data_IF_126829202072
#
_entry.id   IF_126829202072
#
_cell.length_a   1.000
_cell.length_b   1.000
_cell.length_c   1.000
_cell.angle_alpha   90.00
_cell.angle_beta   90.00
_cell.angle_gamma   90.00
#
_symmetry.space_group_name_H-M   'P 1'
#
loop_
_entity.id
_entity.type
_entity.pdbx_description
1 polymer ?
#
# COMPACT_ATOMS: atom_id res chain seq x y z
N UNK A 1 25.89 -23.19 -13.59
CA UNK A 1 25.72 -21.98 -13.79
C UNK A 1 23.91 -21.52 -13.48
N UNK A 2 23.20 -21.54 -12.48
CA UNK A 2 22.43 -21.35 -12.16
C UNK A 2 22.24 -20.12 -11.88
N UNK A 3 21.49 -19.22 -13.42
CA UNK A 3 21.03 -17.74 -13.23
C UNK A 3 20.26 -18.06 -11.53
N UNK A 4 21.09 -16.63 -10.96
CA UNK A 4 20.51 -16.37 -9.64
C UNK A 4 19.44 -15.71 -10.24
N UNK A 5 18.56 -15.97 -9.75
CA UNK A 5 17.06 -15.69 -10.10
C UNK A 5 16.80 -14.24 -9.58
N UNK A 6 16.77 -13.18 -9.34
CA UNK A 6 16.76 -12.06 -8.72
C UNK A 6 15.38 -11.61 -8.35
N UNK A 7 15.22 -11.18 -6.93
CA UNK A 7 14.07 -11.47 -6.08
C UNK A 7 13.86 -9.66 -6.58
N UNK A 8 12.85 -9.00 -7.43
CA UNK A 8 12.49 -7.42 -7.13
C UNK A 8 11.78 -7.69 -5.50
N UNK A 9 12.03 -6.49 -4.92
CA UNK A 9 11.27 -6.25 -3.72
C UNK A 9 10.55 -4.79 -3.81
N UNK A 10 9.68 -4.76 -3.53
CA UNK A 10 8.71 -3.21 -3.40
C UNK A 10 9.14 -2.69 -2.54
N UNK A 11 9.01 -3.28 -1.21
CA UNK A 11 9.03 -2.15 -0.43
C UNK A 11 9.92 -3.25 0.84
N UNK A 12 11.22 -2.63 1.11
CA UNK A 12 11.78 -2.98 2.54
C UNK A 12 11.29 -2.47 3.79
N UNK A 13 10.14 -2.80 4.82
CA UNK A 13 9.75 -1.91 5.57
C UNK A 13 10.27 -2.23 6.93
N UNK A 14 11.11 -1.21 7.65
CA UNK A 14 11.45 -1.21 9.13
C UNK A 14 10.64 -1.04 9.97
N UNK A 15 10.18 -1.66 10.81
CA UNK A 15 8.92 -1.05 11.82
C UNK A 15 10.20 -0.91 13.19
N UNK A 16 10.38 0.36 13.23
CA UNK A 16 10.70 1.40 14.49
C UNK A 16 10.11 1.54 15.77
N UNK A 17 10.53 1.39 16.93
CA UNK A 17 9.77 1.25 17.87
C UNK A 17 10.76 1.96 19.33
N UNK A 18 10.54 3.48 19.11
CA UNK A 18 10.99 4.38 20.39
C UNK A 18 10.84 4.04 21.56
N UNK A 19 11.65 3.80 22.46
CA UNK A 19 11.34 3.30 23.99
C UNK A 19 10.82 4.92 24.63
N UNK A 20 11.51 6.20 24.10
CA UNK A 20 11.42 7.52 24.81
C UNK A 20 10.43 8.35 23.73
N UNK A 21 9.48 9.74 24.07
CA UNK A 21 8.36 10.07 23.28
C UNK A 21 9.29 11.17 23.72
N UNK A 22 10.11 11.86 24.38
CA UNK A 22 11.12 13.07 24.04
C UNK A 22 11.20 13.52 22.24
N UNK A 23 10.81 14.44 21.99
CA UNK A 23 11.71 15.08 20.56
C UNK A 23 12.97 14.78 20.24
N UNK A 24 13.94 15.33 21.53
CA UNK A 24 15.37 14.87 20.96
C UNK A 24 15.25 13.55 20.80
N UNK A 25 14.98 12.61 21.92
CA UNK A 25 15.66 11.25 21.77
C UNK A 25 14.87 10.75 20.78
N UNK A 26 13.89 10.92 19.81
CA UNK A 26 13.17 10.12 18.67
C UNK A 26 13.42 10.24 17.47
N UNK A 27 14.36 11.68 17.61
CA UNK A 27 15.51 12.07 16.30
C UNK A 27 16.30 11.33 16.42
N UNK A 28 17.27 11.05 17.36
CA UNK A 28 18.58 10.27 17.54
C UNK A 28 18.07 8.76 17.15
N UNK A 29 17.27 8.30 17.47
CA UNK A 29 16.90 7.12 17.52
C UNK A 29 16.15 6.77 16.07
N UNK A 30 15.80 7.49 15.31
CA UNK A 30 15.20 7.24 14.33
C UNK A 30 16.77 7.36 13.25
N UNK A 31 17.07 8.48 12.99
CA UNK A 31 18.25 8.62 12.81
C UNK A 31 19.90 7.60 13.01
N UNK A 32 20.02 6.96 14.01
CA UNK A 32 20.65 6.14 14.40
C UNK A 32 20.29 4.42 13.96
N UNK A 33 18.90 3.99 14.44
CA UNK A 33 18.60 2.67 13.44
C UNK A 33 18.71 2.62 11.71
N UNK A 34 18.52 4.26 11.21
CA UNK A 34 18.18 3.96 9.60
C UNK A 34 19.86 3.75 9.49
N UNK A 35 21.04 4.78 10.08
CA UNK A 35 22.18 4.18 9.46
C UNK A 35 22.48 2.64 9.72
N UNK A 36 22.42 2.17 11.33
CA UNK A 36 22.45 1.10 11.26
C UNK A 36 21.62 0.11 10.50
N UNK A 37 20.74 0.31 9.54
CA UNK A 37 19.88 -0.56 9.05
C UNK A 37 20.63 -0.18 7.28
N UNK A 38 21.02 1.28 6.93
CA UNK A 38 21.67 1.00 5.94
C UNK A 38 23.01 0.28 5.28
N UNK A 39 23.28 0.48 6.91
CA UNK A 39 24.54 -0.23 6.78
C UNK A 39 24.86 -1.54 6.47
N UNK A 40 23.98 -2.48 7.30
CA UNK A 40 23.60 -4.11 7.35
C UNK A 40 23.16 -3.88 5.44
N UNK A 41 22.47 -3.19 4.67
CA UNK A 41 21.87 -3.23 3.46
C UNK A 41 22.93 -3.04 2.82
N UNK A 42 23.85 -2.16 2.68
CA UNK A 42 24.94 -2.07 2.14
C UNK A 42 26.19 -3.43 1.85
N UNK A 43 25.81 -4.08 2.69
CA UNK A 43 26.63 -5.57 2.80
C UNK A 43 25.83 -6.71 2.06
N UNK A 44 24.24 -6.60 1.61
CA UNK A 44 23.74 -7.73 1.10
C UNK A 44 23.53 -7.29 -0.26
N UNK A 45 23.91 -8.01 -0.95
CA UNK A 45 24.53 -8.03 -2.77
C UNK A 45 22.60 -7.98 -3.58
N UNK A 46 21.62 -8.20 -3.05
CA UNK A 46 20.04 -8.17 -3.20
C UNK A 46 19.37 -6.53 -3.32
N UNK A 47 20.77 -5.80 -2.40
CA UNK A 47 19.92 -4.76 -1.90
C UNK A 47 19.56 -4.10 -3.17
N UNK A 48 20.18 -3.92 -4.40
CA UNK A 48 19.70 -2.99 -5.82
C UNK A 48 18.49 -3.89 -6.20
N UNK A 49 18.21 -4.80 -5.97
CA UNK A 49 16.82 -5.43 -6.62
C UNK A 49 15.35 -4.48 -5.24
N UNK A 50 16.24 -3.66 -4.28
CA UNK A 50 14.89 -3.32 -3.62
C UNK A 50 14.68 -1.52 -3.92
N UNK A 51 13.12 -1.60 -4.20
CA UNK A 51 12.41 -0.26 -5.03
C UNK A 51 12.51 0.78 -3.90
N UNK A 52 12.46 0.19 -2.71
CA UNK A 52 11.91 1.11 -1.58
C UNK A 52 12.53 0.41 -0.44
N UNK A 53 12.94 1.31 0.76
CA UNK A 53 13.29 1.07 2.03
C UNK A 53 11.95 1.96 2.87
N UNK A 54 11.75 1.68 3.80
CA UNK A 54 10.45 2.66 4.45
C UNK A 54 10.93 2.28 5.76
N UNK A 55 10.41 3.34 6.85
CA UNK A 55 9.84 3.40 8.28
C UNK A 55 8.91 3.08 8.50
N UNK A 56 8.30 2.27 9.38
CA UNK A 56 7.02 2.51 9.96
C UNK A 56 7.14 2.78 11.49
N UNK A 57 6.63 3.85 12.62
CA UNK A 57 6.54 4.03 13.53
C UNK A 57 5.81 3.41 14.30
N UNK A 58 6.20 3.11 15.68
CA UNK A 58 4.78 2.59 16.92
C UNK A 58 3.79 3.77 16.72
N UNK A 59 2.48 3.59 17.39
CA UNK A 59 1.64 5.00 17.40
C UNK A 59 2.55 5.62 18.82
N UNK A 60 2.53 6.80 18.89
CA UNK A 60 2.71 7.58 20.15
C UNK A 60 1.59 7.46 21.15
N UNK A 61 2.32 7.38 22.83
CA UNK A 61 0.63 7.65 23.77
C UNK A 61 0.30 8.70 23.43
N UNK A 62 -0.56 9.24 23.95
CA UNK A 62 -1.69 10.12 24.13
C UNK A 62 -1.06 11.17 24.75
N UNK A 63 -1.10 12.64 24.41
CA UNK A 63 -0.73 14.08 24.86
C UNK A 63 0.45 14.13 24.19
N UNK A 64 0.77 13.35 23.06
CA UNK A 64 2.13 13.38 22.81
C UNK A 64 1.70 14.74 21.56
N UNK A 65 2.22 16.09 21.22
CA UNK A 65 2.26 16.70 19.69
C UNK A 65 2.81 15.68 18.29
N UNK A 66 1.62 15.07 17.57
CA UNK A 66 1.86 14.33 16.91
C UNK A 66 2.56 15.13 15.56
N UNK A 67 2.23 16.35 15.07
CA UNK A 67 2.42 16.92 14.41
C UNK A 67 3.43 17.07 14.19
N UNK A 68 4.54 17.67 15.25
CA UNK A 68 5.76 18.11 15.64
C UNK A 68 6.36 16.80 15.69
N UNK A 69 6.16 15.87 15.96
CA UNK A 69 6.88 14.20 16.10
C UNK A 69 6.89 13.73 14.29
N UNK A 70 5.79 14.34 13.88
CA UNK A 70 5.96 14.28 12.45
C UNK A 70 6.90 14.38 11.41
N UNK A 71 7.00 15.85 11.78
CA UNK A 71 8.25 16.76 11.22
C UNK A 71 9.89 16.00 11.32
N UNK A 72 9.78 16.18 13.17
CA UNK A 72 10.93 15.48 13.76
C UNK A 72 11.46 14.02 12.98
N UNK A 73 10.10 13.31 13.08
CA UNK A 73 10.73 11.92 12.24
C UNK A 73 11.22 12.26 10.87
N UNK A 74 9.90 12.50 10.19
CA UNK A 74 10.53 12.63 9.05
C UNK A 74 11.76 13.24 8.47
N UNK A 75 11.98 14.41 9.27
CA UNK A 75 13.26 15.27 9.39
C UNK A 75 14.79 14.10 9.30
N UNK A 76 14.41 13.54 10.31
CA UNK A 76 15.79 12.05 10.91
C UNK A 76 15.62 11.32 9.79
N UNK A 77 14.04 11.02 9.38
CA UNK A 77 14.36 9.96 8.18
C UNK A 77 14.94 10.00 7.02
N UNK A 78 14.50 11.42 6.42
CA UNK A 78 15.34 12.22 5.16
C UNK A 78 16.61 12.12 4.89
N UNK A 79 17.29 12.72 6.19
CA UNK A 79 18.64 12.85 6.36
C UNK A 79 18.95 11.72 6.63
N UNK A 80 18.83 10.45 6.86
CA UNK A 80 19.21 8.99 6.62
C UNK A 80 18.83 8.11 5.33
N UNK A 81 18.35 9.08 4.60
CA UNK A 81 17.47 8.73 3.31
C UNK A 81 16.50 8.07 3.25
N UNK A 82 16.00 8.12 4.14
CA UNK A 82 14.34 7.05 3.98
C UNK A 82 13.58 8.01 4.07
N UNK A 83 12.68 8.43 2.85
CA UNK A 83 11.52 9.33 2.07
C UNK A 83 10.05 9.08 2.40
N UNK A 84 9.78 7.78 2.38
CA UNK A 84 8.84 6.64 2.68
C UNK A 84 8.67 6.45 4.85
N UNK A 85 7.65 7.36 5.09
CA UNK A 85 7.92 7.03 6.83
C UNK A 85 6.19 6.92 7.04
N UNK A 86 5.78 6.05 7.41
CA UNK A 86 4.35 6.05 8.22
C UNK A 86 4.06 5.90 9.66
N UNK A 87 3.50 5.35 10.40
CA UNK A 87 3.45 5.34 11.88
C UNK A 87 2.13 6.16 12.22
N UNK A 88 1.62 7.06 11.75
CA UNK A 88 0.73 7.91 12.31
C UNK A 88 -0.73 7.76 12.31
N UNK A 89 -1.55 7.02 13.33
CA UNK A 89 -3.32 7.05 12.93
C UNK A 89 -3.82 7.35 13.44
N UNK A 90 -4.92 8.28 12.84
CA UNK A 90 -5.96 9.22 12.88
C UNK A 90 -7.10 8.49 13.33
N UNK A 91 -8.08 8.31 14.04
CA UNK A 91 -9.05 7.63 14.53
C UNK A 91 -10.59 8.03 13.70
N UNK A 92 -11.00 7.70 13.10
CA UNK A 92 -12.01 8.05 12.30
C UNK A 92 -13.18 9.01 13.14
N UNK A 93 -13.43 8.72 14.05
CA UNK A 93 -14.01 9.24 15.50
C UNK A 93 -14.15 10.55 15.72
N UNK A 94 -12.51 10.92 15.52
CA UNK A 94 -11.54 11.99 16.28
C UNK A 94 -11.07 12.94 14.92
N UNK A 95 -11.38 12.43 14.08
CA UNK A 95 -10.54 13.01 12.72
C UNK A 95 -10.90 14.95 12.34
N UNK A 96 -9.47 15.22 12.58
CA UNK A 96 -9.50 16.89 12.32
C UNK A 96 -8.82 17.01 11.10
N UNK A 97 -9.58 17.70 9.92
CA UNK A 97 -8.84 17.69 8.44
C UNK A 97 -7.79 18.24 8.62
N UNK A 98 -7.77 19.55 9.85
CA UNK A 98 -6.17 20.29 10.19
C UNK A 98 -5.10 19.56 10.40
N UNK A 99 -5.34 18.80 11.38
CA UNK A 99 -4.53 18.16 12.02
C UNK A 99 -3.77 17.12 10.88
N UNK A 100 -4.72 16.38 9.82
CA UNK A 100 -4.56 15.12 9.19
C UNK A 100 -3.41 15.87 7.81
N UNK A 101 -3.99 17.63 7.29
CA UNK A 101 -3.38 18.01 6.78
C UNK A 101 -1.98 18.59 7.26
N UNK A 102 -1.87 18.99 8.39
CA UNK A 102 -0.71 19.44 8.86
C UNK A 102 0.75 17.92 8.60
N UNK A 103 0.02 16.81 8.85
CA UNK A 103 0.66 15.64 9.26
C UNK A 103 1.35 15.19 7.47
N UNK A 104 -0.08 15.14 6.70
CA UNK A 104 0.61 15.03 5.16
C UNK A 104 1.92 16.17 4.71
N UNK A 105 1.49 17.22 5.07
CA UNK A 105 2.34 18.47 4.76
C UNK A 105 3.99 18.11 5.14
N UNK A 106 4.05 17.54 6.58
CA UNK A 106 5.17 17.19 7.34
C UNK A 106 5.89 15.68 6.37
N UNK A 107 5.39 15.16 5.14
CA UNK A 107 5.66 14.20 4.49
C UNK A 107 5.60 12.81 4.83
N UNK A 108 5.03 12.52 5.78
CA UNK A 108 4.46 11.13 6.81
C UNK A 108 3.27 10.59 6.13
N UNK A 109 3.32 9.79 6.12
CA UNK A 109 2.04 8.49 5.44
C UNK A 109 1.06 8.52 6.29
N UNK A 110 -0.20 8.67 6.52
CA UNK A 110 -0.78 8.46 7.17
C UNK A 110 -2.33 7.74 6.83
N UNK A 111 -2.62 7.23 8.34
CA UNK A 111 -3.23 5.87 8.26
C UNK A 111 -4.93 6.19 8.92
N UNK A 112 -5.48 6.68 8.51
CA UNK A 112 -7.17 6.85 9.20
C UNK A 112 -8.04 5.31 9.19
N UNK A 113 -8.01 5.17 10.46
CA UNK A 113 -8.74 4.12 11.20
C UNK A 113 -10.12 4.17 11.04
N UNK A 114 -11.14 3.28 9.87
CA UNK A 114 -12.32 3.58 10.35
C UNK A 114 -13.01 2.33 10.25
N UNK A 115 -13.69 2.25 11.33
CA UNK A 115 -14.34 1.03 11.76
C UNK A 115 -16.17 1.12 12.46
N UNK A 116 -16.05 2.48 11.79
CA UNK A 116 -17.60 2.88 12.37
C UNK A 116 -18.50 3.41 11.59
N UNK A 117 -19.56 3.05 10.73
CA UNK A 117 -19.60 3.71 9.78
C UNK A 117 -20.46 5.65 9.78
N UNK A 118 -20.95 5.76 10.81
CA UNK A 118 -21.22 7.15 11.52
C UNK A 118 -20.21 7.66 10.96
N UNK A 119 -18.94 7.60 11.06
CA UNK A 119 -18.06 8.76 11.07
C UNK A 119 -17.23 8.73 9.82
N UNK A 120 -18.22 8.37 8.48
CA UNK A 120 -17.01 8.10 6.97
C UNK A 120 -17.72 8.92 6.68
N UNK A 121 -18.77 10.18 6.72
CA UNK A 121 -19.02 11.66 6.23
C UNK A 121 -17.90 12.36 6.61
N UNK A 122 -17.84 12.44 8.06
CA UNK A 122 -16.64 13.21 8.49
C UNK A 122 -15.72 12.56 7.80
N UNK A 123 -15.07 11.59 7.81
CA UNK A 123 -13.82 11.16 6.88
C UNK A 123 -13.92 11.61 5.84
N UNK A 124 -15.01 11.31 4.63
CA UNK A 124 -15.31 11.97 3.34
C UNK A 124 -15.04 13.88 3.35
N UNK A 125 -15.43 13.98 4.45
CA UNK A 125 -15.15 15.98 4.34
C UNK A 125 -14.04 16.16 4.84
N UNK A 126 -12.77 15.78 5.21
CA UNK A 126 -11.57 16.09 5.55
C UNK A 126 -11.25 15.32 4.48
N UNK A 127 -11.27 14.50 3.61
CA UNK A 127 -10.56 14.49 2.23
C UNK A 127 -11.10 15.34 1.44
N UNK A 128 -12.21 15.97 1.36
CA UNK A 128 -12.47 17.39 0.43
C UNK A 128 -11.90 18.10 0.70
N UNK A 129 -11.66 18.82 2.09
CA UNK A 129 -10.92 19.96 2.37
C UNK A 129 -9.16 19.62 2.13
N UNK A 130 -9.13 18.25 2.55
CA UNK A 130 -7.28 18.40 2.17
C UNK A 130 -7.24 18.36 0.71
N UNK A 131 -8.39 18.08 -0.41
CA UNK A 131 -8.01 18.05 -1.62
C UNK A 131 -8.33 19.43 -2.05
N UNK A 132 -8.74 20.26 -1.97
CA UNK A 132 -9.46 21.49 -1.66
C UNK A 132 -7.97 22.48 -1.88
N UNK A 133 -7.15 21.95 -0.74
CA UNK A 133 -6.07 22.74 -0.30
C UNK A 133 -4.50 22.25 -1.29
N UNK A 134 -4.49 20.61 -1.32
CA UNK A 134 -3.81 20.60 -2.31
C UNK A 134 -3.95 18.46 -2.19
N UNK A 135 -4.79 18.29 -3.33
CA UNK A 135 -4.82 17.07 -3.98
C UNK A 135 -3.55 15.98 -3.79
N UNK A 136 -2.65 16.40 -4.28
CA UNK A 136 -1.05 15.62 -3.82
C UNK A 136 -1.29 15.02 -2.77
N UNK A 137 -1.34 15.64 -1.99
CA UNK A 137 -1.35 15.20 0.07
C UNK A 137 -1.86 13.92 0.35
N UNK A 138 -3.26 13.55 -0.82
CA UNK A 138 -4.09 12.37 -0.36
C UNK A 138 -3.28 11.17 -0.80
N UNK A 139 -2.74 11.48 -1.82
CA UNK A 139 -1.58 10.05 -2.21
C UNK A 139 -0.30 9.35 -0.62
N UNK A 140 -0.49 10.02 0.13
CA UNK A 140 0.11 9.57 0.95
C UNK A 140 -0.54 9.11 2.70
N UNK A 141 -2.55 9.71 1.98
CA UNK A 141 -3.29 9.16 3.31
C UNK A 141 -4.03 8.05 2.47
N UNK A 142 -4.29 7.22 3.49
CA UNK A 142 -5.13 5.55 3.07
C UNK A 142 -5.94 5.43 4.47
N UNK A 143 -7.66 5.32 4.13
CA UNK A 143 -8.66 4.93 4.98
C UNK A 143 -8.49 3.61 5.08
N UNK A 144 -8.47 3.06 6.15
CA UNK A 144 -8.12 1.78 6.69
C UNK A 144 -9.64 1.30 7.40
N UNK A 145 -10.57 0.31 6.56
CA UNK A 145 -11.84 -0.16 7.00
C UNK A 145 -12.12 -1.45 7.40
N UNK A 146 -12.39 -1.87 8.30
CA UNK A 146 -12.38 -3.26 9.05
C UNK A 146 -12.40 -3.40 10.90
N UNK A 147 -12.79 -4.42 11.25
CA UNK A 147 -12.65 -4.49 12.56
C UNK A 147 -11.58 -4.75 13.32
N UNK A 148 -10.12 -5.11 12.70
CA UNK A 148 -8.97 -5.48 12.86
C UNK A 148 -7.89 -4.62 13.30
N UNK A 149 -7.68 -4.38 14.81
CA UNK A 149 -6.75 -3.31 15.23
C UNK A 149 -5.16 -4.05 14.74
N UNK A 150 -4.77 -4.97 14.97
CA UNK A 150 -3.46 -5.47 14.79
C UNK A 150 -3.70 -6.22 13.12
N UNK A 151 -3.64 -5.45 12.25
CA UNK A 151 -3.40 -5.17 10.76
C UNK A 151 -2.10 -4.66 10.55
N UNK A 152 -0.97 -5.76 10.53
CA UNK A 152 0.35 -5.21 10.09
C UNK A 152 0.80 -5.50 8.15
N UNK A 153 1.27 -4.47 7.76
CA UNK A 153 1.67 -4.77 6.27
C UNK A 153 2.49 -3.79 6.48
N UNK A 154 3.22 -3.96 4.90
CA UNK A 154 4.23 -3.15 4.19
C UNK A 154 4.05 -2.21 3.56
N UNK A 155 2.73 -2.34 3.14
CA UNK A 155 1.72 -1.89 2.23
C UNK A 155 1.24 -0.12 2.84
N UNK A 156 1.73 1.13 1.97
CA UNK A 156 2.42 2.50 2.54
C UNK A 156 0.71 2.66 1.93
N UNK A 157 -0.07 3.87 2.70
CA UNK A 157 0.04 4.65 3.87
C UNK A 157 -0.61 3.16 4.95
N UNK A 158 -0.96 2.21 4.82
CA UNK A 158 -1.43 1.69 5.83
C UNK A 158 -0.32 1.09 7.02
N UNK A 159 0.77 0.87 6.32
CA UNK A 159 1.69 0.66 7.49
C UNK A 159 1.90 1.16 8.66
N UNK A 160 1.57 0.63 9.68
CA UNK A 160 1.62 0.85 11.63
C UNK A 160 2.86 0.16 12.29
N UNK A 161 3.07 0.23 13.21
CA UNK A 161 4.00 -0.65 14.09
C UNK A 161 2.93 -1.07 14.69
N UNK A 162 2.03 -2.23 15.30
CA UNK A 162 1.23 -2.43 15.91
C UNK A 162 1.73 -3.24 17.32
N UNK A 163 2.94 -3.98 16.41
CA UNK A 163 3.66 -5.10 17.53
C UNK A 163 4.25 -4.27 18.91
N UNK A 164 4.55 -2.60 18.47
CA UNK A 164 5.68 -1.98 19.73
C UNK A 164 6.71 -2.73 19.98
N UNK A 165 7.38 -3.23 18.82
CA UNK A 165 8.50 -4.26 18.77
C UNK A 165 9.16 -3.69 17.40
N UNK A 166 11.02 -4.00 17.62
CA UNK A 166 11.53 -3.64 16.08
C UNK A 166 11.37 -4.62 14.91
N UNK A 167 10.85 -4.45 14.21
CA UNK A 167 10.82 -5.64 12.83
C UNK A 167 11.18 -5.27 11.83
N UNK A 168 11.38 -6.29 10.81
CA UNK A 168 11.00 -6.15 9.01
C UNK A 168 9.91 -6.75 8.30
N UNK A 169 9.14 -6.20 7.65
CA UNK A 169 8.58 -6.92 6.22
C UNK A 169 8.57 -6.55 5.01
N UNK A 170 8.61 -7.65 4.05
CA UNK A 170 8.79 -7.22 2.73
C UNK A 170 7.43 -7.32 1.79
N UNK A 171 7.32 -6.17 0.64
CA UNK A 171 6.60 -7.06 -0.73
C UNK A 171 7.30 -7.04 -1.67
N UNK A 172 6.90 -7.96 -2.54
CA UNK A 172 7.46 -8.48 -3.83
C UNK A 172 6.82 -7.62 -4.80
N UNK A 173 7.76 -7.31 -5.87
CA UNK A 173 7.24 -6.34 -7.10
C UNK A 173 7.57 -7.56 -7.97
N UNK A 174 6.89 -8.36 -8.16
CA UNK A 174 6.91 -9.49 -9.38
C UNK A 174 5.42 -9.77 -10.51
N UNK A 175 4.83 -8.90 -10.60
CA UNK A 175 3.65 -9.32 -12.05
C UNK A 175 3.96 -9.25 -13.27
N UNK A 176 5.70 -9.00 -13.65
CA UNK A 176 5.92 -9.10 -14.61
C UNK A 176 6.62 -10.59 -15.07
N UNK A 177 7.22 -11.47 -13.84
CA UNK A 177 7.90 -12.60 -13.45
C UNK A 177 6.45 -13.45 -13.59
N UNK A 178 5.54 -13.23 -12.44
CA UNK A 178 4.26 -14.04 -12.71
C UNK A 178 3.65 -14.09 -14.38
N UNK A 179 3.28 -13.03 -15.04
CA UNK A 179 3.48 -13.06 -16.75
C UNK A 179 3.60 -13.82 -17.67
N UNK A 180 5.04 -14.00 -17.28
CA UNK A 180 5.89 -14.22 -18.08
C UNK A 180 5.71 -15.79 -17.84
N UNK A 181 5.71 -16.52 -16.81
CA UNK A 181 5.21 -17.34 -16.26
C UNK A 181 3.99 -18.40 -16.66
N UNK A 182 3.12 -17.03 -16.38
CA UNK A 182 1.66 -17.83 -16.91
C UNK A 182 1.90 -18.16 -18.30
N UNK A 183 2.49 -17.00 -19.77
CA UNK A 183 2.45 -17.59 -20.95
C UNK A 183 3.05 -18.51 -21.03
N UNK A 184 3.92 -19.49 -20.34
CA UNK A 184 4.85 -20.69 -20.54
C UNK A 184 4.00 -21.73 -20.30
N UNK A 185 3.46 -21.62 -19.11
CA UNK A 185 2.76 -22.49 -18.83
C UNK A 185 1.14 -22.68 -17.38
N UNK A 186 0.60 -21.59 -17.89
CA UNK A 186 -0.70 -21.34 -17.37
C UNK A 186 0.03 -21.21 -16.10
N UNK A 187 -2.31 -21.02 -15.09
CA UNK A 187 -1.46 -20.93 -13.78
C UNK A 187 -0.52 -21.70 -12.86
N UNK A 188 0.14 -22.85 -13.65
CA UNK A 188 0.51 -24.10 -12.85
C UNK A 188 2.07 -23.40 -12.97
N UNK A 189 2.45 -22.21 -14.31
CA UNK A 189 3.82 -21.49 -14.10
C UNK A 189 3.60 -20.74 -13.08
N UNK A 190 2.40 -19.56 -13.36
CA UNK A 190 2.73 -18.32 -12.46
C UNK A 190 2.63 -19.10 -10.94
N UNK A 191 1.91 -20.34 -10.80
CA UNK A 191 2.43 -20.48 -8.81
C UNK A 191 3.51 -21.06 -8.82
N UNK A 192 4.14 -21.49 -9.51
CA UNK A 192 5.07 -22.44 -9.27
C UNK A 192 6.47 -21.26 -8.99
N UNK A 193 6.17 -19.80 -9.81
CA UNK A 193 6.87 -18.51 -10.06
C UNK A 193 6.87 -18.06 -8.51
N UNK A 194 6.01 -17.90 -8.48
CA UNK A 194 5.36 -17.15 -6.67
C UNK A 194 5.67 -17.98 -6.12
N UNK A 195 5.73 -19.38 -6.41
CA UNK A 195 6.70 -19.87 -5.07
C UNK A 195 8.23 -20.04 -4.47
N UNK A 196 8.45 -20.25 -5.59
CA UNK A 196 9.82 -19.78 -5.69
C UNK A 196 10.24 -18.06 -5.21
N UNK A 197 9.71 -17.49 -5.91
CA UNK A 197 9.93 -15.78 -5.28
C UNK A 197 9.74 -15.83 -3.58
N UNK A 198 8.61 -16.36 -3.49
CA UNK A 198 8.25 -16.04 -2.08
C UNK A 198 9.36 -16.83 -1.43
N UNK A 199 9.97 -18.04 -1.39
CA UNK A 199 11.03 -18.51 -0.80
C UNK A 199 12.37 -17.84 -0.37
N UNK A 200 12.45 -17.50 -1.63
CA UNK A 200 13.55 -16.09 -2.09
C UNK A 200 13.53 -14.97 -1.30
N UNK A 201 12.50 -14.53 -1.36
CA UNK A 201 12.58 -13.22 -0.56
C UNK A 201 12.20 -13.44 0.91
N UNK A 202 11.81 -14.83 1.33
CA UNK A 202 11.82 -14.94 3.01
C UNK A 202 13.13 -15.06 3.44
N UNK A 203 14.21 -15.23 2.94
CA UNK A 203 15.35 -15.88 2.97
C UNK A 203 16.59 -14.38 2.94
N UNK A 204 15.74 -13.89 2.13
CA UNK A 204 16.37 -11.95 2.23
C UNK A 204 16.23 -11.74 3.34
N UNK A 205 14.81 -11.51 3.47
CA UNK A 205 14.07 -10.64 4.72
C UNK A 205 15.29 -11.71 6.14
N UNK A 206 15.21 -12.62 6.24
CA UNK A 206 15.67 -13.42 7.46
C UNK A 206 17.50 -12.74 7.28
N UNK A 207 17.74 -13.09 6.27
CA UNK A 207 19.51 -12.55 6.22
C UNK A 207 19.39 -10.94 6.85
N UNK A 208 18.92 -10.03 6.71
CA UNK A 208 18.61 -8.60 7.08
C UNK A 208 18.25 -8.95 8.66
N UNK A 209 17.20 -9.70 9.10
CA UNK A 209 16.76 -10.06 10.35
C UNK A 209 17.54 -9.87 11.38
N UNK A 210 18.53 -10.96 10.76
CA UNK A 210 19.89 -12.02 11.71
C UNK A 210 21.04 -10.92 12.21
N UNK A 211 21.15 -10.18 10.92
CA UNK A 211 22.33 -9.25 11.08
C UNK A 211 21.80 -8.11 11.96
N UNK A 212 21.04 -7.52 11.81
CA UNK A 212 20.12 -6.59 12.86
C UNK A 212 19.99 -6.96 14.14
N UNK A 213 19.86 -7.96 14.31
CA UNK A 213 19.27 -8.88 15.73
C UNK A 213 17.74 -8.48 15.93
N UNK A 214 16.73 -8.20 15.00
CA UNK A 214 15.27 -7.65 14.64
C UNK A 214 13.99 -9.00 14.25
N UNK A 215 12.86 -8.89 14.56
CA UNK A 215 12.44 -9.48 14.23
C UNK A 215 11.48 -10.08 12.48
N UNK A 216 12.06 -11.15 12.04
CA UNK A 216 11.08 -11.02 10.73
C UNK A 216 9.99 -11.27 10.84
N UNK A 217 9.32 -10.03 10.33
CA UNK A 217 7.82 -10.02 10.51
C UNK A 217 6.71 -11.43 9.22
N UNK A 218 7.35 -10.94 8.37
CA UNK A 218 6.57 -12.09 7.24
C UNK A 218 7.10 -11.33 5.44
N UNK A 219 6.58 -11.87 4.54
CA UNK A 219 6.32 -11.47 3.37
C UNK A 219 5.09 -10.85 3.03
N UNK A 220 4.67 -9.61 2.60
CA UNK A 220 3.62 -9.70 1.88
C UNK A 220 3.53 -9.98 0.40
N UNK A 221 3.17 -10.99 0.08
CA UNK A 221 3.43 -11.94 -1.04
C UNK A 221 1.88 -10.90 -1.96
N UNK A 222 1.66 -9.90 -1.90
CA UNK A 222 0.31 -8.96 -2.65
C UNK A 222 1.30 -9.13 -4.15
N UNK A 223 0.30 -9.30 -5.11
CA UNK A 223 0.54 -8.87 -6.41
C UNK A 223 0.48 -7.62 -6.85
N UNK A 224 1.17 -6.47 -6.93
CA UNK A 224 1.32 -5.18 -6.69
C UNK A 224 1.98 -4.60 -8.14
N UNK A 225 1.56 -3.59 -8.52
CA UNK A 225 2.00 -3.43 -9.65
C UNK A 225 2.88 -1.67 -9.66
N UNK A 226 4.05 -1.50 -10.60
CA UNK A 226 4.67 -0.49 -10.36
C UNK A 226 5.48 -0.39 -12.51
N UNK A 227 3.83 0.81 -12.49
CA UNK A 227 4.22 1.55 -14.04
C UNK A 227 3.68 0.53 -15.30
N UNK A 228 4.96 0.06 -15.87
CA UNK A 228 4.99 -1.20 -16.59
C UNK A 228 4.84 -2.25 -16.14
N UNK A 229 5.57 -2.42 -14.73
CA UNK A 229 4.81 -3.89 -13.99
C UNK A 229 4.02 -3.83 -13.63
N UNK A 230 2.92 -4.36 -14.57
CA UNK A 230 1.00 -4.42 -14.26
C UNK A 230 0.53 -5.64 -13.95
N UNK A 231 -0.07 -5.19 -12.98
CA UNK A 231 -1.39 -6.21 -12.35
C UNK A 231 -2.28 -6.33 -13.20
N UNK A 232 -3.13 -5.65 -13.50
CA UNK A 232 -3.78 -5.45 -14.67
C UNK A 232 -3.52 -6.14 -15.85
N UNK A 233 -2.37 -5.82 -16.70
CA UNK A 233 -1.93 -6.95 -17.49
C UNK A 233 -1.94 -8.59 -17.36
N UNK A 234 -1.81 -8.72 -15.98
CA UNK A 234 -1.72 -9.73 -15.84
C UNK A 234 -3.47 -10.58 -15.45
N UNK A 235 -3.81 -9.93 -15.10
CA UNK A 235 -5.53 -10.10 -15.05
C UNK A 235 -5.78 -10.37 -16.33
N UNK A 236 -6.21 -9.01 -17.57
CA UNK A 236 -5.86 -9.28 -18.82
C UNK A 236 -5.60 -10.34 -19.20
N UNK A 237 -4.17 -11.02 -18.75
CA UNK A 237 -3.69 -12.55 -19.90
C UNK A 237 -4.63 -13.38 -19.05
N UNK A 238 -5.21 -13.18 -18.16
CA UNK A 238 -5.74 -14.75 -17.35
C UNK A 238 -6.90 -14.72 -17.67
N UNK A 239 -7.42 -13.77 -17.63
CA UNK A 239 -9.51 -13.08 -18.12
C UNK A 239 -9.35 -13.28 -19.96
N UNK A 240 -8.26 -13.08 -20.43
CA UNK A 240 -8.87 -12.95 -21.82
C UNK A 240 -9.61 -11.76 -22.41
N UNK A 241 -9.62 -11.06 -21.40
CA UNK A 241 -10.28 -9.17 -21.69
C UNK A 241 -9.80 -8.36 -21.09
N UNK A 242 -10.12 -7.50 -21.61
CA UNK A 242 -9.56 -6.24 -21.00
C UNK A 242 -10.29 -5.68 -19.48
N UNK A 243 -9.75 -5.10 -18.61
CA UNK A 243 -10.38 -5.12 -17.72
C UNK A 243 -10.79 -3.63 -17.27
N UNK A 244 -12.39 -3.67 -16.65
CA UNK A 244 -13.58 -4.23 -15.36
C UNK A 244 -14.22 -5.03 -16.62
N UNK A 245 -13.82 -5.74 -18.04
CA UNK A 245 -15.64 -6.53 -18.67
C UNK A 245 -15.62 -8.01 -17.96
N UNK A 246 -16.74 -8.20 -17.54
CA UNK A 246 -17.34 -9.58 -17.74
C UNK A 246 -16.37 -10.68 -17.80
N UNK A 247 -15.83 -11.37 -16.83
CA UNK A 247 -14.41 -12.47 -16.69
C UNK A 247 -13.62 -11.56 -15.90
N UNK A 248 -13.36 -10.75 -15.67
CA UNK A 248 -11.84 -9.89 -14.65
C UNK A 248 -12.50 -10.37 -13.13
N UNK A 249 -13.63 -10.10 -12.68
CA UNK A 249 -13.83 -10.65 -11.10
C UNK A 249 -12.97 -12.17 -10.81
N UNK A 250 -12.94 -13.05 -11.87
CA UNK A 250 -13.06 -14.33 -11.80
C UNK A 250 -11.99 -14.52 -12.44
N UNK A 251 -10.56 -14.00 -13.36
CA UNK A 251 -9.49 -14.04 -13.11
C UNK A 251 -8.65 -13.35 -12.48
N UNK A 252 -9.75 -12.19 -11.82
CA UNK A 252 -8.59 -11.71 -9.64
C UNK A 252 -8.95 -12.59 -9.00
N UNK A 253 -10.05 -13.69 -9.10
CA UNK A 253 -10.09 -14.75 -8.02
C UNK A 253 -9.37 -15.91 -8.17
N UNK A 254 -9.04 -16.32 -9.23
CA UNK A 254 -8.31 -17.16 -9.63
C UNK A 254 -6.79 -16.94 -9.19
N UNK A 255 -6.41 -16.07 -9.94
CA UNK A 255 -4.86 -15.25 -9.55
C UNK A 255 -4.59 -15.54 -8.07
N UNK A 256 -5.58 -14.82 -7.28
CA UNK A 256 -5.49 -15.01 -5.57
C UNK A 256 -5.23 -16.65 -5.30
N UNK A 257 -6.13 -17.35 -5.64
CA UNK A 257 -6.17 -18.58 -5.22
C UNK A 257 -5.07 -18.92 -6.03
N UNK A 258 -4.24 -18.94 -6.77
CA UNK A 258 -3.00 -19.33 -7.10
C UNK A 258 -1.90 -19.13 -6.84
N UNK A 259 -1.77 -17.60 -6.02
CA UNK A 259 -0.43 -17.10 -5.15
C UNK A 259 -1.05 -17.87 -3.64
N UNK A 260 -1.95 -18.14 -3.08
CA UNK A 260 -2.14 -18.67 -1.65
C UNK A 260 -1.76 -19.89 -1.87
N UNK A 261 -2.22 -20.86 -2.95
CA UNK A 261 -1.22 -21.85 -2.72
C UNK A 261 0.25 -21.90 -3.19
N UNK A 262 0.66 -21.01 -3.86
CA UNK A 262 2.00 -21.06 -3.62
C UNK A 262 2.50 -20.73 -2.25
N UNK A 263 2.24 -19.51 -1.77
CA UNK A 263 2.53 -19.33 -0.41
C UNK A 263 2.35 -20.38 0.61
N UNK A 264 1.08 -21.29 0.80
CA UNK A 264 0.93 -22.74 1.74
C UNK A 264 2.09 -23.68 1.06
N UNK A 265 2.37 -23.67 -0.35
CA UNK A 265 3.24 -24.86 -0.83
C UNK A 265 5.08 -24.20 -0.50
N UNK A 266 5.70 -22.78 -0.38
CA UNK A 266 6.22 -22.30 0.12
C UNK A 266 6.81 -22.30 1.38
N UNK A 267 5.91 -22.53 2.47
CA UNK A 267 5.49 -22.16 3.85
C UNK A 267 6.23 -20.81 4.50
N UNK A 268 6.03 -19.80 3.67
CA UNK A 268 6.65 -18.41 4.18
C UNK A 268 5.35 -18.18 5.35
N UNK A 269 5.98 -17.54 6.17
CA UNK A 269 5.64 -16.11 7.16
C UNK A 269 5.14 -15.20 6.51
N UNK A 270 4.22 -15.32 6.27
CA UNK A 270 2.95 -14.69 5.65
C UNK A 270 3.07 -13.20 6.49
N UNK A 271 2.73 -12.17 6.11
CA UNK A 271 1.99 -10.78 6.75
C UNK A 271 1.34 -9.82 5.67
N UNK A 272 0.74 -8.82 6.15
CA UNK A 272 -0.09 -7.52 4.79
C UNK A 272 -1.16 -8.15 4.64
N UNK A 273 -1.52 -7.87 2.85
CA UNK A 273 -2.79 -7.77 2.52
C UNK A 273 -2.52 -8.99 1.57
N UNK A 274 -1.52 -10.37 1.36
CA UNK A 274 -1.29 -10.98 0.78
C UNK A 274 -1.96 -11.54 -0.47
N UNK A 275 -3.07 -10.40 -1.43
CA UNK A 275 -3.53 -10.67 -2.57
C UNK A 275 -3.20 -9.70 -3.61
N UNK A 276 -4.27 -9.44 -4.67
CA UNK A 276 -3.67 -8.53 -5.88
C UNK A 276 -3.97 -7.40 -5.82
N UNK A 277 -3.57 -6.63 -6.27
CA UNK A 277 -3.53 -4.84 -6.07
C UNK A 277 -3.74 -4.45 -7.14
N UNK A 278 -4.96 -3.22 -6.95
CA UNK A 278 -5.50 -2.94 -8.47
C UNK A 278 -5.32 -1.40 -8.30
N UNK A 279 -4.24 -0.17 -7.59
CA UNK A 279 -3.98 0.89 -7.52
C UNK A 279 -3.86 1.49 -9.00
N UNK A 280 -4.79 2.21 -9.34
CA UNK A 280 -4.87 3.20 -10.67
C UNK A 280 -3.33 4.48 -11.07
N UNK A 281 -3.43 4.82 -9.81
CA UNK A 281 -2.12 5.49 -10.21
C UNK A 281 -0.83 4.99 -10.48
N UNK A 282 -0.64 3.85 -9.68
CA UNK A 282 0.06 3.08 -9.71
C UNK A 282 0.44 1.52 -11.39
N UNK A 283 -0.58 1.85 -12.30
CA UNK A 283 -0.23 0.76 -13.17
C UNK A 283 -1.04 1.20 -14.47
N UNK A 284 -0.49 1.18 -15.31
CA UNK A 284 -0.62 1.84 -16.84
C UNK A 284 -1.17 1.31 -17.89
N UNK A 285 -1.60 0.01 -17.44
CA UNK A 285 -3.14 -0.77 -17.91
C UNK A 285 -4.45 0.00 -17.44
N UNK A 286 -4.32 0.00 -16.15
CA UNK A 286 -5.19 0.71 -15.51
C UNK A 286 -5.58 2.34 -15.37
N UNK A 287 -4.55 3.09 -16.17
CA UNK A 287 -4.41 4.63 -16.42
C UNK A 287 -5.38 4.47 -17.82
N UNK A 288 -4.75 3.83 -18.57
CA UNK A 288 -4.94 2.71 -20.14
C UNK A 288 -6.68 2.72 -20.25
N UNK A 289 -7.49 2.01 -19.48
CA UNK A 289 -8.49 1.80 -19.51
C UNK A 289 -9.53 2.80 -18.43
N UNK A 290 -8.82 3.51 -17.77
CA UNK A 290 -9.55 4.46 -17.32
C UNK A 290 -9.89 6.27 -18.53
N UNK A 291 -8.75 5.91 -19.40
CA UNK A 291 -8.52 7.15 -20.50
C UNK A 291 -9.33 6.43 -21.44
N UNK A 292 -9.73 5.35 -21.98
CA UNK A 292 -10.77 4.90 -22.74
C UNK A 292 -12.01 4.66 -22.47
N UNK A 293 -11.88 5.08 -21.40
CA UNK A 293 -13.58 5.34 -20.56
C UNK A 293 -14.07 4.21 -19.93
N UNK A 294 -13.57 3.05 -19.97
CA UNK A 294 -14.26 1.55 -19.33
C UNK A 294 -13.72 1.37 -18.10
N UNK A 295 -13.12 1.57 -17.21
CA UNK A 295 -12.60 2.03 -15.98
C UNK A 295 -13.35 2.92 -15.02
N UNK A 296 -14.20 2.96 -13.95
CA UNK A 296 -15.34 3.62 -13.16
C UNK A 296 -14.75 3.17 -11.72
N UNK A 297 -15.38 4.31 -11.05
CA UNK A 297 -15.76 4.31 -9.56
C UNK A 297 -16.15 2.71 -9.62
N UNK A 298 -17.32 2.40 -9.62
CA UNK A 298 -18.09 1.23 -9.26
C UNK A 298 -17.29 -0.27 -9.52
N UNK A 299 -16.67 -0.12 -10.86
CA UNK A 299 -15.92 -1.38 -11.23
C UNK A 299 -14.83 -1.44 -10.41
N UNK A 300 -13.83 -0.60 -9.99
CA UNK A 300 -12.82 -0.93 -8.58
C UNK A 300 -13.33 -1.46 -7.49
N UNK A 301 -15.05 -0.61 -6.72
CA UNK A 301 -15.93 -0.88 -6.02
C UNK A 301 -16.26 -2.86 -6.08
N UNK A 302 -16.94 -3.20 -7.34
CA UNK A 302 -17.12 -4.63 -7.77
C UNK A 302 -15.51 -5.60 -7.48
N UNK A 303 -14.90 -5.15 -8.31
CA UNK A 303 -13.18 -5.96 -8.42
C UNK A 303 -13.09 -6.16 -6.46
N UNK A 304 -13.14 -5.29 -5.68
CA UNK A 304 -13.07 -5.25 -4.27
C UNK A 304 -13.50 -6.53 -3.58
N UNK A 305 -14.41 -7.24 -4.63
CA UNK A 305 -15.09 -8.14 -3.76
C UNK A 305 -13.62 -9.22 -3.62
N UNK A 306 -12.98 -9.54 -4.96
CA UNK A 306 -12.21 -10.12 -5.25
C UNK A 306 -10.27 -9.91 -5.22
N UNK A 307 -10.36 -8.86 -4.90
CA UNK A 307 -9.00 -8.55 -4.28
C UNK A 307 -9.38 -7.37 -2.38
N UNK A 308 -8.60 -7.38 -1.85
CA UNK A 308 -7.97 -7.08 -0.38
C UNK A 308 -7.92 -5.75 -0.14
N UNK A 309 -6.72 -4.98 -1.28
CA UNK A 309 -5.98 -3.52 -1.07
C UNK A 309 -7.18 -2.60 -1.73
N UNK A 310 -8.37 -2.99 -2.13
CA UNK A 310 -9.69 -2.19 -2.17
C UNK A 310 -9.67 -1.18 -2.48
N UNK A 311 -10.84 -0.25 -3.20
CA UNK A 311 -10.46 0.76 -4.07
C UNK A 311 -8.67 1.97 -3.67
N UNK A 312 -8.18 2.10 -4.98
CA UNK A 312 -7.04 2.71 -4.46
C UNK A 312 -6.11 3.08 -5.72
N UNK A 313 -5.86 4.15 -5.30
CA UNK A 313 -5.08 5.60 -5.98
C UNK A 313 -5.59 6.21 -7.08
N UNK A 314 -6.80 6.55 -6.87
CA UNK A 314 -7.97 6.73 -7.50
C UNK A 314 -8.57 7.96 -7.47
N UNK A 315 -8.15 8.56 -8.87
CA UNK A 315 -8.47 10.54 -8.92
C UNK A 315 -9.74 10.26 -9.36
N UNK A 316 -11.00 11.20 -8.80
CA UNK A 316 -12.24 11.59 -8.99
C UNK A 316 -12.38 13.04 -8.86
N UNK A 317 -13.01 13.30 -9.87
CA UNK A 317 -13.79 14.95 -9.71
C UNK A 317 -14.74 15.17 -8.38
N UNK A 318 -13.64 16.11 -7.35
CA UNK A 318 -14.79 16.89 -6.52
C UNK A 318 -16.00 16.90 -6.18
N UNK A 319 -16.50 17.73 -7.11
CA UNK A 319 -17.95 18.64 -7.59
C UNK A 319 -18.75 17.25 -7.20
N UNK A 320 -20.21 17.60 -6.07
CA UNK A 320 -20.72 16.69 -5.44
C UNK A 320 -20.61 15.60 -5.44
N UNK A 321 -18.57 15.01 -4.43
CA UNK A 321 -18.24 14.05 -4.49
C UNK A 321 -18.16 13.63 -3.30
N UNK A 322 -19.00 14.90 -1.93
CA UNK A 322 -19.06 14.05 -0.97
C UNK A 322 -19.87 12.45 -0.34
N UNK A 323 -20.81 12.58 -1.29
CA UNK A 323 -21.85 11.30 -1.39
C UNK A 323 -21.34 10.06 -2.08
N UNK A 324 -20.11 10.55 -2.77
CA UNK A 324 -19.53 9.03 -3.75
C UNK A 324 -18.29 8.98 -2.69
N UNK A 325 -17.75 9.56 -2.27
CA UNK A 325 -16.74 8.99 -0.92
C UNK A 325 -17.23 8.39 0.14
N UNK A 326 -18.66 8.71 0.52
CA UNK A 326 -19.36 8.76 1.68
C UNK A 326 -19.83 7.34 1.05
N UNK A 327 -20.26 7.13 0.10
CA UNK A 327 -21.12 5.78 -0.62
C UNK A 327 -20.02 4.57 -0.32
N UNK A 328 -18.81 4.95 -0.82
CA UNK A 328 -17.57 4.13 -1.67
C UNK A 328 -16.91 3.87 0.37
N UNK A 329 -16.56 4.56 0.98
CA UNK A 329 -16.50 4.12 2.07
C UNK A 329 -17.52 3.23 3.17
N UNK A 330 -18.66 3.25 2.93
CA UNK A 330 -19.71 2.52 2.97
C UNK A 330 -19.44 0.92 2.14
N UNK A 331 -19.56 0.99 1.40
CA UNK A 331 -19.63 -0.10 0.84
C UNK A 331 -18.22 -1.10 0.51
N UNK A 332 -17.10 -0.15 0.74
CA UNK A 332 -15.77 -0.64 0.55
C UNK A 332 -15.83 -1.92 1.92
N UNK A 333 -16.41 -0.68 3.29
CA UNK A 333 -16.33 -1.33 4.71
C UNK A 333 -17.32 -2.89 4.77
N UNK A 334 -18.19 -2.64 3.67
CA UNK A 334 -19.48 -3.86 3.92
C UNK A 334 -18.09 -5.25 3.30
N UNK A 335 -17.67 -4.70 2.18
CA UNK A 335 -17.07 -5.52 1.64
C UNK A 335 -15.88 -6.10 2.86
N UNK A 336 -15.06 -5.35 3.19
CA UNK A 336 -14.35 -5.66 4.34
C UNK A 336 -15.10 -6.61 5.27
N UNK A 337 -16.01 -6.18 5.54
CA UNK A 337 -16.99 -7.26 6.50
C UNK A 337 -16.81 -8.38 5.97
N UNK A 338 -17.88 -8.57 4.84
CA UNK A 338 -18.24 -10.03 4.39
C UNK A 338 -16.76 -10.89 3.85
N UNK A 339 -15.61 -10.18 3.77
CA UNK A 339 -13.95 -10.79 3.93
C UNK A 339 -13.37 -11.23 4.81
N UNK A 340 -14.48 -10.88 5.89
CA UNK A 340 -13.54 -10.95 7.33
C UNK A 340 -12.21 -10.24 7.16
N UNK A 341 -11.77 -9.07 6.98
CA UNK A 341 -10.69 -8.66 6.01
C UNK A 341 -10.64 -7.04 6.37
N UNK A 342 -9.28 -6.74 6.69
CA UNK A 342 -9.06 -4.97 6.42
C UNK A 342 -9.15 -4.90 5.24
N UNK A 343 -9.51 -3.87 4.65
CA UNK A 343 -9.72 -3.36 3.47
C UNK A 343 -8.99 -1.82 3.00
N UNK A 344 -8.09 -1.26 2.21
CA UNK A 344 -7.55 -0.06 2.18
C UNK A 344 -9.03 0.59 1.10
N UNK A 345 -8.72 2.29 1.28
CA UNK A 345 -9.16 3.40 0.43
C UNK A 345 -8.56 4.36 0.33
N UNK A 346 -7.73 4.62 -0.76
CA UNK A 346 -6.69 5.83 -1.04
C UNK A 346 -7.98 6.19 -2.42
N UNK A 347 -8.70 7.42 -2.37
CA UNK A 347 -9.37 8.36 -3.10
C UNK A 347 -9.01 9.99 -3.44
N UNK A 348 -8.63 10.80 -4.30
CA UNK A 348 -8.42 11.82 -4.50
C UNK A 348 -9.21 12.34 -5.77
N UNK A 349 -10.27 13.13 -4.69
CA UNK A 349 -11.04 14.26 -4.96
C UNK A 349 -10.26 15.23 -6.11
N UNK A 350 -10.38 15.65 -7.27
CA UNK A 350 -9.90 16.81 -7.79
C UNK A 350 -11.26 17.63 -7.89
N UNK A 351 -10.29 18.91 -7.81
CA UNK A 351 -11.42 20.20 -8.46
C UNK A 351 -11.13 20.63 -9.73
N UNK A 352 -12.12 21.15 -9.90
CA UNK A 352 -11.59 21.49 -11.98
C UNK A 352 -11.44 20.54 -12.69
N UNK A 353 -11.65 19.40 -12.48
CA UNK A 353 -11.20 18.15 -13.51
C UNK A 353 -12.66 18.26 -13.93
N UNK A 354 -12.51 16.78 -14.88
CA UNK A 354 -13.65 16.18 -15.42
C UNK A 354 -13.09 14.40 -16.02
N UNK A 355 -13.75 13.73 -16.08
CA UNK A 355 -14.05 12.30 -15.90
C UNK A 355 -13.09 12.37 -17.48
N UNK A 356 -11.97 11.36 -17.82
CA UNK A 356 -11.26 11.40 -18.83
C UNK A 356 -9.87 12.53 -18.92
N UNK A 357 -9.94 13.35 -18.64
CA UNK A 357 -8.78 14.22 -18.22
C UNK A 357 -7.67 13.95 -17.22
N UNK A 358 -6.25 14.16 -17.32
CA UNK A 358 -5.72 13.56 -16.50
C UNK A 358 -4.51 14.50 -15.40
N UNK A 359 -4.71 14.11 -14.34
CA UNK A 359 -3.97 14.61 -13.00
C UNK A 359 -2.44 14.31 -13.42
N UNK A 360 -1.25 15.25 -13.02
CA UNK A 360 -0.01 15.14 -12.68
C UNK A 360 0.21 15.06 -11.27
N UNK A 361 0.13 13.54 -10.44
CA UNK A 361 0.73 13.50 -9.34
C UNK A 361 2.01 12.90 -8.94
N UNK A 362 3.10 13.54 -9.40
CA UNK A 362 4.45 13.56 -8.97
C UNK A 362 5.04 11.96 -9.82
N UNK A 363 5.46 11.42 -8.69
CA UNK A 363 6.24 10.24 -8.67
C UNK A 363 4.99 8.97 -9.24
N UNK A 364 3.91 9.28 -9.12
CA UNK A 364 2.71 8.51 -10.31
C UNK A 364 2.28 9.00 -11.27
N UNK A 365 3.13 9.91 -12.06
CA UNK A 365 3.23 10.81 -13.65
C UNK A 365 1.84 11.14 -13.55
N UNK A 366 1.31 11.28 -15.00
CA UNK A 366 -0.40 11.57 -15.00
C UNK A 366 -1.06 10.28 -14.62
N UNK A 367 -2.61 10.65 -14.29
CA UNK A 367 -3.17 9.93 -13.45
C UNK A 367 -4.77 10.69 -14.15
N UNK A 368 -5.42 9.20 -14.42
CA UNK A 368 -6.96 9.71 -15.07
C UNK A 368 -7.54 9.80 -14.53
N UNK A 369 -8.74 10.95 -14.46
CA UNK A 369 -9.94 11.22 -13.40
C UNK A 369 -11.01 10.19 -14.10
N UNK A 370 -11.55 9.10 -13.46
CA UNK A 370 -12.82 8.34 -13.52
C UNK A 370 -13.98 9.09 -13.07
N UNK A 371 -14.85 8.47 -13.89
CA UNK A 371 -16.56 8.90 -12.97
C UNK A 371 -16.42 8.50 -11.69
N UNK A 372 -17.48 9.01 -11.11
CA UNK A 372 -17.18 8.47 -9.30
C UNK A 372 -18.47 7.43 -9.43
#
# INVERSE_FOLDING_TARGET
>A
MERTISVKIRALTFYLNPKSWDFADIAEYVSRRLCEIYTVLDDVEWKKDVWSVRASISPPPDGIDIVKLAEIVHDASSKSGVSLVSGFTIESRSIDYDVVGQLLQSGIYVCVNADFQQSFRRVAEAILKISQKNPILLSRMAVKLGYSKEFLTPYFPLSVNVKFREGLALALLYSTDLLESYRINGIKGLTDRACELMIRSEACGLEVSSKLGIEFYGVDYSVSPWMENSSARLVEEISGVPIPEPGSIAAVAELNKAIKEAALKANVKSTGFCELMLPVAEDNVLKQRALEGRLRLRDLIALSTACVAGVDMVVIPAEDSLKHVEGLLKDVFKIAELKGRVVGVRVIPHYSVRPGESVDLGLFGKVPVIPP
#
